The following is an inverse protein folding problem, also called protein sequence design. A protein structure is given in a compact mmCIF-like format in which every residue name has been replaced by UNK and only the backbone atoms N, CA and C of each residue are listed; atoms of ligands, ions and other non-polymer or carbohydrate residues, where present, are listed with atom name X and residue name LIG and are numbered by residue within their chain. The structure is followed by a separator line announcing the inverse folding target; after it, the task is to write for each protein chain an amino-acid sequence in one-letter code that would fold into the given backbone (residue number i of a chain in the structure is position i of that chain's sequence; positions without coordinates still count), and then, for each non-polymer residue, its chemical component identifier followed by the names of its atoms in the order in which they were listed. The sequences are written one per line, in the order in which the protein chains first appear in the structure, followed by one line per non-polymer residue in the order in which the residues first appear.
data_IF_079936330064
#
_entry.id   IF_079936330064
#
_cell.length_a   1.000
_cell.length_b   1.000
_cell.length_c   1.000
_cell.angle_alpha   90.00
_cell.angle_beta   90.00
_cell.angle_gamma   90.00
#
_symmetry.space_group_name_H-M   'P 1'
#
loop_
_entity.id
_entity.type
_entity.pdbx_description
1 polymer ?
#
# COMPACT_ATOMS: atom_id res chain seq x y z
N UNK A 1 12.68 43.44 31.58
CA UNK A 1 12.80 44.61 31.38
C UNK A 1 14.48 44.73 31.24
N UNK A 2 14.81 44.94 30.25
CA UNK A 2 15.54 46.51 29.89
C UNK A 2 16.99 46.73 30.63
N UNK A 3 18.11 47.01 30.07
CA UNK A 3 18.63 47.87 28.78
C UNK A 3 19.99 47.52 28.13
N UNK A 4 20.23 47.15 26.62
CA UNK A 4 20.33 47.59 25.71
C UNK A 4 21.72 48.76 26.15
N UNK A 5 22.90 48.68 24.92
CA UNK A 5 23.01 49.03 23.65
C UNK A 5 23.97 48.48 22.57
N UNK A 6 24.13 48.54 21.71
CA UNK A 6 24.59 49.54 20.14
C UNK A 6 25.74 49.64 20.17
N UNK A 7 26.75 49.05 19.02
CA UNK A 7 25.97 49.12 17.49
C UNK A 7 27.17 49.08 16.45
N UNK A 8 27.21 48.95 14.90
CA UNK A 8 27.58 49.12 14.02
C UNK A 8 28.68 49.77 13.99
N UNK A 9 29.42 49.75 12.35
CA UNK A 9 29.37 49.63 11.22
C UNK A 9 30.26 49.31 10.40
N UNK A 10 30.25 49.11 8.69
CA UNK A 10 31.00 48.93 7.72
C UNK A 10 32.21 49.30 7.74
N UNK A 11 32.82 48.61 6.48
CA UNK A 11 32.61 48.73 4.90
C UNK A 11 33.72 48.15 4.54
N UNK A 12 34.61 47.32 3.47
CA UNK A 12 34.09 47.75 2.17
C UNK A 12 35.11 46.75 0.75
N UNK A 13 34.25 46.71 -0.18
CA UNK A 13 35.23 46.52 -1.35
C UNK A 13 36.12 45.07 -1.82
N UNK A 14 36.09 44.69 -2.90
CA UNK A 14 35.96 45.16 -4.28
C UNK A 14 36.31 43.58 -5.07
N UNK A 15 35.03 42.77 -5.77
CA UNK A 15 35.58 42.01 -6.92
C UNK A 15 36.12 42.08 -8.30
N UNK A 16 36.71 41.36 -8.91
CA UNK A 16 36.87 41.17 -10.18
C UNK A 16 36.82 39.92 -10.44
N UNK A 17 35.75 39.10 -10.93
CA UNK A 17 35.47 38.80 -12.65
C UNK A 17 36.69 37.60 -13.57
N UNK A 18 35.95 36.92 -14.06
CA UNK A 18 35.60 36.09 -15.32
C UNK A 18 35.31 34.72 -14.91
N UNK A 19 34.81 34.04 -15.75
CA UNK A 19 33.80 34.33 -17.21
C UNK A 19 33.51 33.21 -17.53
N UNK A 20 31.99 32.56 -18.70
CA UNK A 20 31.36 31.94 -19.48
C UNK A 20 29.91 32.51 -19.80
N UNK A 21 29.97 32.62 -21.54
CA UNK A 21 29.11 32.71 -22.28
C UNK A 21 27.59 32.61 -21.96
N UNK A 22 27.01 34.03 -22.91
CA UNK A 22 25.63 33.84 -23.09
C UNK A 22 25.40 32.98 -24.77
N UNK A 23 24.11 32.38 -25.23
CA UNK A 23 24.22 32.41 -26.69
C UNK A 23 22.88 33.03 -26.60
N UNK A 24 22.23 34.15 -27.49
CA UNK A 24 20.83 34.40 -27.46
C UNK A 24 20.20 34.39 -29.20
N UNK A 25 19.16 33.92 -28.83
CA UNK A 25 18.23 34.43 -29.81
C UNK A 25 16.84 34.76 -29.50
N UNK A 26 16.11 35.87 -29.68
CA UNK A 26 15.70 36.43 -30.28
C UNK A 26 14.12 36.55 -30.33
N UNK A 27 13.02 37.64 -29.90
CA UNK A 27 11.90 37.49 -29.83
C UNK A 27 11.09 37.53 -31.17
N UNK A 28 9.73 37.11 -30.49
CA UNK A 28 9.03 37.10 -32.18
C UNK A 28 7.35 37.22 -31.17
N UNK A 29 6.71 38.58 -30.87
CA UNK A 29 5.73 38.97 -30.78
C UNK A 29 4.43 38.61 -31.50
N UNK A 30 3.25 38.39 -30.94
CA UNK A 30 2.26 38.44 -31.30
C UNK A 30 1.05 37.64 -30.39
N UNK A 31 0.08 38.64 -29.82
CA UNK A 31 -0.71 38.56 -29.16
C UNK A 31 -1.94 38.17 -29.99
N UNK A 32 -3.34 37.29 -29.59
CA UNK A 32 -4.32 37.28 -29.68
C UNK A 32 -5.12 36.75 -28.88
N UNK A 33 -6.34 37.31 -28.32
CA UNK A 33 -7.39 36.42 -27.01
C UNK A 33 -8.34 35.94 -27.65
N UNK A 34 -9.35 35.19 -26.90
CA UNK A 34 -10.00 34.48 -27.55
C UNK A 34 -11.48 34.59 -27.84
N UNK A 35 -12.29 33.64 -28.97
CA UNK A 35 -13.53 33.60 -29.02
C UNK A 35 -14.25 32.26 -29.49
N UNK A 36 -14.82 31.46 -28.89
CA UNK A 36 -15.86 30.73 -28.68
C UNK A 36 -16.20 30.64 -30.44
N UNK A 37 -16.43 29.14 -30.56
CA UNK A 37 -17.42 28.83 -31.34
C UNK A 37 -17.42 27.24 -31.28
N UNK A 38 -18.92 26.42 -31.36
CA UNK A 38 -19.30 24.92 -30.99
C UNK A 38 -19.57 24.83 -32.78
N UNK A 39 -19.80 23.67 -32.90
CA UNK A 39 -20.46 22.22 -33.44
C UNK A 39 -20.29 22.36 -35.39
N UNK A 40 -19.87 20.75 -35.43
CA UNK A 40 -19.78 19.93 -36.37
C UNK A 40 -18.90 19.19 -36.83
N UNK A 41 -19.12 17.86 -36.65
CA UNK A 41 -18.79 16.63 -37.19
C UNK A 41 -19.78 16.28 -38.69
N UNK A 42 -19.04 15.81 -39.85
CA UNK A 42 -18.33 14.16 -39.56
C UNK A 42 -17.34 13.75 -40.60
N UNK A 43 -16.21 12.77 -40.54
CA UNK A 43 -16.17 11.45 -41.14
C UNK A 43 -15.27 12.07 -42.43
N UNK A 44 -14.33 11.34 -42.35
CA UNK A 44 -13.26 11.02 -44.12
C UNK A 44 -12.13 11.33 -44.38
N UNK A 45 -11.23 10.65 -44.81
CA UNK A 45 -10.02 10.47 -45.42
C UNK A 45 -8.96 10.42 -45.07
N UNK A 46 -7.51 9.50 -45.32
CA UNK A 46 -6.99 8.37 -45.64
C UNK A 46 -5.81 8.31 -45.95
N UNK A 47 -5.29 7.13 -46.02
CA UNK A 47 -3.58 6.68 -45.86
C UNK A 47 -2.58 7.35 -44.93
N UNK A 48 -1.94 6.32 -44.12
CA UNK A 48 -1.02 5.10 -44.75
C UNK A 48 0.22 5.89 -44.78
N UNK A 49 1.51 5.75 -44.15
CA UNK A 49 2.71 5.35 -44.41
C UNK A 49 3.93 4.68 -42.82
N UNK A 50 3.63 3.21 -43.48
CA UNK A 50 4.67 2.03 -42.40
C UNK A 50 5.80 2.34 -43.66
N UNK A 51 7.17 2.37 -42.43
CA UNK A 51 8.39 2.31 -43.33
C UNK A 51 9.52 1.54 -42.38
N UNK A 52 9.40 0.03 -42.38
CA UNK A 52 10.56 -0.55 -42.17
C UNK A 52 11.19 -0.38 -43.09
N UNK A 53 12.94 -0.89 -42.17
CA UNK A 53 13.93 -1.24 -43.06
C UNK A 53 13.88 -2.64 -42.43
N UNK A 54 14.70 -3.52 -43.83
CA UNK A 54 14.98 -4.89 -43.92
C UNK A 54 16.66 -5.06 -43.87
N UNK A 55 17.07 -6.31 -43.50
CA UNK A 55 18.03 -7.39 -44.33
C UNK A 55 18.09 -8.25 -43.28
N UNK A 56 18.79 -9.68 -43.73
CA UNK A 56 18.05 -10.34 -44.52
C UNK A 56 18.20 -12.01 -44.17
N UNK A 57 17.52 -12.84 -44.96
CA UNK A 57 17.16 -14.40 -44.29
C UNK A 57 18.68 -15.01 -44.42
N UNK A 58 18.63 -16.33 -44.00
CA UNK A 58 19.21 -17.50 -44.18
C UNK A 58 18.81 -18.50 -43.98
N UNK A 59 18.59 -20.00 -45.15
CA UNK A 59 17.23 -20.76 -44.77
C UNK A 59 17.98 -22.24 -43.89
N UNK A 60 16.79 -22.59 -43.74
CA UNK A 60 16.69 -24.26 -43.95
C UNK A 60 15.42 -25.17 -43.17
N UNK A 61 14.83 -25.86 -44.00
CA UNK A 61 13.51 -26.71 -43.98
C UNK A 61 13.46 -26.99 -42.91
N UNK A 62 12.25 -27.54 -41.92
CA UNK A 62 11.08 -28.31 -42.79
C UNK A 62 9.96 -28.08 -42.25
N UNK A 63 8.89 -28.65 -43.78
CA UNK A 63 7.43 -28.11 -43.34
C UNK A 63 6.72 -29.31 -42.21
N UNK A 64 5.45 -28.87 -41.77
CA UNK A 64 4.59 -29.98 -41.60
C UNK A 64 3.67 -29.04 -41.74
N UNK A 65 2.25 -29.27 -43.00
CA UNK A 65 1.63 -28.71 -43.50
C UNK A 65 -0.18 -29.30 -42.66
N UNK A 66 -1.01 -28.55 -42.13
CA UNK A 66 -2.38 -28.68 -42.86
C UNK A 66 -3.03 -27.17 -43.35
N UNK A 67 -3.58 -27.29 -44.44
CA UNK A 67 -4.60 -26.30 -44.93
C UNK A 67 -5.72 -27.02 -45.08
N UNK A 68 -7.26 -26.28 -44.92
CA UNK A 68 -8.12 -26.42 -45.49
C UNK A 68 -8.86 -25.20 -45.32
N UNK A 69 -9.05 -24.31 -46.57
CA UNK A 69 -10.17 -23.13 -46.27
C UNK A 69 -11.88 -23.54 -46.54
N UNK A 70 -12.79 -23.25 -46.09
CA UNK A 70 -14.22 -23.34 -46.57
C UNK A 70 -14.83 -22.34 -47.03
N UNK A 71 -14.83 -22.61 -48.06
CA UNK A 71 -15.86 -20.96 -48.96
C UNK A 71 -17.80 -21.29 -48.28
N UNK A 72 -18.03 -20.25 -48.03
CA UNK A 72 -19.40 -19.88 -47.96
C UNK A 72 -20.34 -20.18 -49.31
N UNK A 73 -21.33 -21.50 -48.62
CA UNK A 73 -22.07 -21.77 -49.64
C UNK A 73 -23.66 -21.51 -49.42
N UNK A 74 -24.30 -20.27 -49.50
CA UNK A 74 -25.90 -20.31 -49.43
C UNK A 74 -26.68 -21.89 -49.87
N UNK A 75 -27.36 -22.17 -48.63
CA UNK A 75 -28.66 -23.05 -49.25
C UNK A 75 -30.27 -22.19 -48.89
N UNK A 76 -30.98 -22.04 -49.88
CA UNK A 76 -31.96 -21.35 -49.89
C UNK A 76 -32.97 -21.48 -48.34
N UNK A 77 -34.31 -20.24 -48.45
CA UNK A 77 -35.07 -20.23 -47.49
C UNK A 77 -36.25 -21.67 -47.13
N UNK A 78 -36.39 -22.47 -46.29
CA UNK A 78 -37.98 -22.70 -46.09
C UNK A 78 -38.36 -22.65 -44.08
N UNK A 79 -39.23 -22.25 -44.24
CA UNK A 79 -39.91 -21.49 -42.92
C UNK A 79 -40.18 -22.59 -42.09
N UNK A 80 -39.88 -22.79 -41.08
CA UNK A 80 -40.66 -22.91 -39.69
C UNK A 80 -40.41 -22.09 -38.39
N UNK A 81 -41.27 -21.60 -38.10
CA UNK A 81 -41.10 -21.00 -36.61
C UNK A 81 -40.98 -21.91 -35.32
N UNK A 82 -39.99 -22.09 -34.79
CA UNK A 82 -40.24 -22.25 -33.14
C UNK A 82 -38.75 -23.29 -32.49
N UNK A 83 -38.06 -21.53 -32.29
CA UNK A 83 -37.04 -21.06 -31.38
C UNK A 83 -37.15 -20.42 -30.26
N UNK A 84 -36.84 -21.01 -28.73
CA UNK A 84 -37.56 -20.47 -27.58
C UNK A 84 -36.18 -19.70 -27.49
N UNK A 85 -36.26 -18.17 -27.57
CA UNK A 85 -35.16 -16.89 -27.01
C UNK A 85 -35.13 -17.48 -25.71
N UNK A 86 -33.86 -17.50 -25.54
CA UNK A 86 -33.22 -17.52 -24.00
C UNK A 86 -33.28 -16.46 -23.84
N UNK A 87 -34.76 -15.78 -23.12
CA UNK A 87 -34.44 -14.74 -22.34
C UNK A 87 -34.31 -15.24 -21.02
N UNK A 88 -32.80 -15.08 -20.93
CA UNK A 88 -32.43 -14.32 -19.24
C UNK A 88 -33.39 -13.60 -18.65
N UNK A 89 -33.71 -14.25 -17.69
CA UNK A 89 -34.76 -13.15 -16.76
C UNK A 89 -33.68 -12.34 -16.06
N UNK A 90 -34.50 -11.23 -16.74
CA UNK A 90 -34.13 -9.81 -16.26
C UNK A 90 -34.26 -10.34 -14.14
N UNK A 91 -33.33 -9.63 -13.75
CA UNK A 91 -33.82 -9.75 -12.69
C UNK A 91 -33.93 -9.03 -11.93
N UNK A 92 -34.84 -8.25 -11.99
CA UNK A 92 -35.70 -6.74 -11.62
C UNK A 92 -36.40 -7.12 -10.09
N UNK A 93 -35.40 -6.63 -9.66
CA UNK A 93 -36.04 -6.92 -8.08
C UNK A 93 -36.54 -5.72 -7.98
N UNK A 94 -38.47 -5.13 -8.43
CA UNK A 94 -38.80 -4.07 -8.25
C UNK A 94 -39.46 -3.48 -6.78
N UNK A 95 -37.81 -4.59 -5.67
CA UNK A 95 -37.90 -4.10 -4.06
C UNK A 95 -36.94 -3.03 -3.96
N UNK A 96 -37.07 -1.74 -3.43
CA UNK A 96 -35.89 -0.87 -3.16
C UNK A 96 -34.86 -1.45 -2.61
N UNK A 97 -33.73 -1.71 -2.13
CA UNK A 97 -32.68 -2.34 -1.19
C UNK A 97 -33.18 -1.06 0.33
N UNK A 98 -33.41 -1.64 1.69
CA UNK A 98 -33.27 -1.32 2.53
C UNK A 98 -32.32 -0.38 2.58
N UNK A 99 -32.56 1.03 3.02
CA UNK A 99 -31.17 1.12 3.78
C UNK A 99 -31.48 1.86 5.21
N UNK A 100 -29.78 2.15 5.70
CA UNK A 100 -29.95 2.74 7.42
C UNK A 100 -29.01 3.23 7.47
N UNK A 101 -29.76 5.34 7.78
CA UNK A 101 -30.82 5.35 7.89
C UNK A 101 -32.10 4.83 6.71
N UNK A 102 -33.46 4.63 7.22
CA UNK A 102 -34.22 4.20 6.86
C UNK A 102 -34.47 5.42 5.02
N UNK A 103 -34.29 6.58 5.52
CA UNK A 103 -34.11 7.96 4.92
C UNK A 103 -32.82 7.67 4.02
N UNK A 104 -32.00 7.25 4.05
CA UNK A 104 -30.52 7.58 3.32
C UNK A 104 -31.11 6.78 1.75
N UNK A 105 -30.62 8.07 1.29
CA UNK A 105 -30.51 7.39 -0.55
C UNK A 105 -29.68 8.09 -1.29
N UNK A 106 -28.61 6.92 -1.75
CA UNK A 106 -27.44 7.04 -2.39
C UNK A 106 -27.89 7.71 -3.29
N UNK A 107 -26.91 9.36 -3.13
CA UNK A 107 -27.16 10.22 -4.45
C UNK A 107 -26.62 10.08 -5.56
N UNK A 108 -27.23 10.43 -6.67
CA UNK A 108 -26.28 10.38 -8.10
C UNK A 108 -24.57 10.35 -8.10
N UNK A 109 -24.10 11.80 -7.36
CA UNK A 109 -22.95 11.59 -7.27
C UNK A 109 -22.62 12.15 -5.52
N UNK A 110 -21.88 11.44 -5.19
CA UNK A 110 -20.80 11.33 -3.80
C UNK A 110 -20.32 12.78 -3.73
N UNK A 111 -21.18 13.25 -2.40
CA UNK A 111 -20.03 14.49 -1.97
C UNK A 111 -19.70 14.52 -0.75
N UNK A 112 -18.30 15.10 0.44
CA UNK A 112 -18.01 14.69 1.31
C UNK A 112 -18.84 15.12 2.29
N UNK A 113 -19.41 14.63 3.44
CA UNK A 113 -20.03 15.01 4.24
C UNK A 113 -19.51 15.78 5.38
N UNK A 114 -20.34 17.35 5.72
CA UNK A 114 -20.27 18.25 5.78
C UNK A 114 -19.45 18.18 7.17
N UNK A 115 -20.25 17.48 8.08
CA UNK A 115 -19.73 17.46 9.33
C UNK A 115 -18.46 16.14 9.69
N UNK A 116 -17.98 15.62 8.22
CA UNK A 116 -17.50 14.08 8.09
C UNK A 116 -17.88 13.07 8.02
N UNK A 117 -17.26 12.44 8.92
CA UNK A 117 -17.69 10.52 8.99
C UNK A 117 -17.56 9.68 10.44
N UNK A 118 -17.21 11.41 11.72
CA UNK A 118 -17.38 10.99 12.67
C UNK A 118 -16.32 10.44 13.38
N UNK A 119 -15.92 10.25 14.45
CA UNK A 119 -15.69 8.93 15.34
C UNK A 119 -13.79 9.59 15.33
N UNK A 120 -12.86 8.60 15.48
CA UNK A 120 -11.42 8.44 16.17
C UNK A 120 -10.86 8.86 14.41
N UNK A 121 -11.18 8.74 13.30
CA UNK A 121 -10.47 8.91 12.14
C UNK A 121 -11.26 9.75 12.11
N UNK A 122 -12.53 10.59 11.89
CA UNK A 122 -13.33 11.25 10.85
C UNK A 122 -12.41 12.93 10.25
N UNK A 123 -11.75 13.30 11.20
CA UNK A 123 -10.94 14.26 10.71
C UNK A 123 -9.27 14.01 9.48
N UNK A 124 -9.18 12.57 9.58
CA UNK A 124 -7.94 12.32 9.22
C UNK A 124 -8.20 12.13 7.73
N UNK A 125 -9.49 11.86 7.50
CA UNK A 125 -9.40 10.83 6.04
C UNK A 125 -10.11 12.30 5.20
N UNK A 126 -10.11 12.54 3.96
CA UNK A 126 -10.73 13.16 2.71
C UNK A 126 -10.39 12.33 1.61
N UNK A 127 -11.31 12.81 0.59
CA UNK A 127 -11.57 12.37 -0.72
C UNK A 127 -10.42 12.85 -1.49
N UNK A 128 -9.55 13.52 -1.18
CA UNK A 128 -8.65 14.12 -1.71
C UNK A 128 -6.92 13.53 -1.14
N UNK A 129 -5.78 13.19 -2.10
CA UNK A 129 -4.48 13.09 -1.72
C UNK A 129 -3.20 14.52 -1.78
N UNK A 130 -2.26 14.11 -1.05
CA UNK A 130 -0.95 15.24 -1.41
C UNK A 130 -1.05 15.52 -0.28
N UNK A 131 0.10 16.73 -0.15
CA UNK A 131 1.02 17.29 1.25
C UNK A 131 -0.62 18.29 1.60
N UNK A 132 -0.68 19.07 3.33
CA UNK A 132 -1.47 19.52 3.59
C UNK A 132 -0.73 20.96 4.26
N UNK A 133 0.48 20.07 4.69
CA UNK A 133 1.55 21.00 4.84
C UNK A 133 3.02 21.23 5.16
N UNK A 134 3.81 22.01 5.21
CA UNK A 134 5.09 21.95 4.92
C UNK A 134 5.78 20.94 6.13
N UNK A 135 6.78 20.28 5.65
CA UNK A 135 7.02 19.51 7.08
C UNK A 135 8.51 18.83 6.70
N UNK A 136 9.47 19.15 7.26
CA UNK A 136 10.95 18.43 6.75
C UNK A 136 10.53 16.88 7.48
N UNK A 137 11.17 15.78 7.08
CA UNK A 137 11.68 14.58 7.89
C UNK A 137 12.79 14.65 8.31
N UNK A 138 13.19 14.24 9.62
CA UNK A 138 14.27 14.03 10.22
C UNK A 138 15.34 13.00 9.37
N UNK A 139 16.24 13.26 9.31
CA UNK A 139 17.41 11.54 9.39
C UNK A 139 18.55 11.69 9.94
N UNK A 140 19.01 10.50 10.50
CA UNK A 140 19.84 10.01 11.54
C UNK A 140 21.42 9.86 10.46
N UNK A 141 22.22 8.91 11.40
CA UNK A 141 23.20 8.48 10.76
C UNK A 141 23.19 6.83 9.67
N UNK A 142 21.96 6.60 10.27
CA UNK A 142 22.10 4.67 9.73
C UNK A 142 21.66 5.16 8.03
N UNK A 143 21.83 3.94 7.02
CA UNK A 143 21.60 3.92 6.02
C UNK A 143 20.34 3.96 5.47
N UNK A 144 19.28 3.17 6.61
CA UNK A 144 18.32 3.06 6.36
C UNK A 144 17.67 3.86 7.05
N UNK A 145 16.15 5.05 6.24
CA UNK A 145 15.24 5.45 7.58
C UNK A 145 14.30 4.98 6.97
N UNK A 146 13.81 4.84 8.49
CA UNK A 146 11.71 4.47 8.55
C UNK A 146 11.16 5.09 8.77
N UNK A 147 10.36 5.89 8.19
CA UNK A 147 9.26 6.51 8.75
C UNK A 147 7.44 6.27 9.27
N UNK A 148 7.69 5.79 9.86
CA UNK A 148 6.68 4.44 10.71
C UNK A 148 5.62 4.84 12.02
N UNK A 149 5.00 4.13 12.14
CA UNK A 149 4.43 4.21 13.56
C UNK A 149 4.14 2.50 14.09
N UNK A 150 4.26 2.48 15.40
CA UNK A 150 4.19 0.85 15.95
C UNK A 150 2.70 0.23 15.58
N UNK A 151 1.69 0.06 14.73
CA UNK A 151 0.57 -0.51 14.11
C UNK A 151 1.16 -1.80 13.23
N UNK A 152 0.17 -2.96 12.95
CA UNK A 152 0.47 -4.00 12.52
C UNK A 152 1.49 -4.05 11.17
N UNK A 153 1.52 -2.95 10.32
CA UNK A 153 2.01 -2.60 9.52
C UNK A 153 3.17 -2.05 9.27
N UNK A 154 3.33 -1.03 10.78
CA UNK A 154 5.01 -0.96 10.73
C UNK A 154 5.95 -1.72 11.59
N UNK A 155 5.13 -2.74 12.27
CA UNK A 155 5.53 -3.61 12.78
C UNK A 155 6.23 -4.98 11.80
N UNK A 156 5.92 -4.98 10.89
CA UNK A 156 6.43 -6.10 9.31
C UNK A 156 7.71 -5.52 9.05
N UNK A 157 8.40 -4.33 9.27
CA UNK A 157 9.65 -3.86 8.77
C UNK A 157 10.34 -3.95 9.84
N UNK A 158 9.43 -3.54 10.99
CA UNK A 158 10.76 -3.52 12.70
C UNK A 158 11.10 -4.67 12.48
N UNK A 159 10.23 -5.77 12.80
CA UNK A 159 10.34 -7.17 12.81
C UNK A 159 11.80 -7.87 11.77
N UNK A 160 11.58 -7.28 10.23
CA UNK A 160 12.61 -7.99 9.45
C UNK A 160 14.02 -7.01 9.54
N UNK A 161 13.91 -5.69 10.27
CA UNK A 161 15.17 -4.82 10.23
C UNK A 161 15.67 -5.75 11.46
N UNK A 162 15.04 -6.50 12.63
CA UNK A 162 15.90 -6.85 13.84
C UNK A 162 15.93 -8.15 13.51
N UNK A 163 15.56 -8.90 12.51
CA UNK A 163 15.84 -10.35 12.26
C UNK A 163 17.07 -10.45 11.87
N UNK A 164 17.38 -9.65 10.75
CA UNK A 164 18.63 -8.75 10.00
C UNK A 164 19.90 -8.55 10.87
N UNK A 165 18.94 -7.93 12.11
CA UNK A 165 20.16 -7.46 12.97
C UNK A 165 21.16 -6.23 12.47
N UNK A 166 20.46 -5.36 11.62
CA UNK A 166 21.42 -4.21 10.86
C UNK A 166 20.56 -2.71 11.26
N UNK A 167 21.59 -1.96 11.50
CA UNK A 167 20.99 -0.85 11.68
C UNK A 167 20.32 0.50 10.85
N UNK A 168 19.59 1.05 11.48
CA UNK A 168 18.63 1.88 10.86
C UNK A 168 17.82 2.92 11.70
N UNK A 169 17.28 4.16 11.36
CA UNK A 169 16.47 5.25 11.82
C UNK A 169 15.05 4.80 11.77
N UNK A 170 14.27 4.45 13.06
CA UNK A 170 12.92 4.59 12.98
C UNK A 170 12.33 5.50 13.47
N UNK A 171 11.72 6.70 12.96
CA UNK A 171 11.15 8.02 13.00
C UNK A 171 9.60 7.88 13.00
N UNK A 172 9.26 8.28 14.23
CA UNK A 172 7.52 8.57 14.32
C UNK A 172 6.91 9.09 13.59
N UNK A 173 6.03 8.82 12.97
CA UNK A 173 5.13 9.50 12.26
C UNK A 173 3.72 8.94 12.70
N UNK A 174 3.44 10.39 13.47
CA UNK A 174 2.07 10.32 14.33
C UNK A 174 0.81 10.35 13.71
N UNK A 175 -0.01 9.55 13.22
CA UNK A 175 -1.01 9.54 12.35
C UNK A 175 -1.99 9.89 13.30
N UNK A 176 -2.17 10.51 13.88
CA UNK A 176 -3.50 10.78 14.42
C UNK A 176 -2.97 12.19 15.00
N UNK A 177 -1.75 12.79 14.83
CA UNK A 177 -1.40 14.46 14.45
C UNK A 177 -1.08 14.83 13.05
N UNK A 178 -1.70 14.09 12.08
CA UNK A 178 -1.93 14.00 10.89
C UNK A 178 -0.59 14.13 9.81
N UNK A 179 0.81 13.88 10.68
CA UNK A 179 2.12 13.69 10.12
C UNK A 179 2.82 12.96 9.21
N UNK A 180 1.46 11.87 8.31
CA UNK A 180 1.62 11.41 6.83
C UNK A 180 1.23 12.24 5.57
N UNK A 181 0.82 13.65 6.04
CA UNK A 181 0.46 14.34 4.76
C UNK A 181 1.56 15.28 5.12
N UNK A 182 2.80 15.54 5.67
CA UNK A 182 3.76 16.70 5.77
C UNK A 182 4.45 16.39 3.97
N UNK A 183 4.64 17.49 3.85
CA UNK A 183 5.19 17.54 2.24
C UNK A 183 6.60 16.27 2.17
N UNK A 184 7.42 16.33 3.28
CA UNK A 184 8.47 15.31 2.81
C UNK A 184 7.94 13.86 2.60
N UNK A 185 6.98 13.66 3.71
CA UNK A 185 6.57 12.29 3.86
C UNK A 185 5.70 11.72 2.55
N UNK A 186 4.91 12.76 1.92
CA UNK A 186 4.35 12.68 0.51
C UNK A 186 5.30 12.37 -0.63
N UNK A 187 6.27 13.03 -0.39
CA UNK A 187 7.22 12.81 -1.64
C UNK A 187 8.14 11.53 -1.41
N UNK A 188 7.98 11.18 -0.10
CA UNK A 188 8.31 9.57 0.04
C UNK A 188 7.24 8.38 -0.15
N UNK A 189 6.27 8.79 0.26
CA UNK A 189 4.80 7.94 -0.10
C UNK A 189 3.97 8.56 -0.63
N UNK A 190 2.99 8.67 -1.90
CA UNK A 190 2.25 10.07 -1.97
C UNK A 190 1.06 9.44 -1.86
N UNK A 191 0.92 7.63 -1.43
CA UNK A 191 -0.32 7.75 -0.59
C UNK A 191 -0.68 7.91 0.92
N UNK A 192 0.55 8.53 1.35
CA UNK A 192 0.55 9.25 2.86
C UNK A 192 0.54 8.40 3.62
N UNK A 193 0.48 6.93 3.70
CA UNK A 193 0.31 5.74 4.80
C UNK A 193 1.95 5.49 5.12
N UNK A 194 2.24 5.01 6.54
CA UNK A 194 3.17 4.26 7.26
C UNK A 194 2.92 3.23 6.78
N UNK A 195 3.93 2.13 6.84
CA UNK A 195 5.66 2.53 6.40
C UNK A 195 5.78 2.95 5.33
N UNK A 196 6.79 3.48 5.23
CA UNK A 196 7.60 4.11 4.19
C UNK A 196 8.85 4.51 4.78
N UNK A 197 10.28 4.10 4.08
CA UNK A 197 11.49 3.84 4.44
C UNK A 197 12.25 4.83 2.73
N UNK A 198 13.54 5.50 3.15
CA UNK A 198 14.17 5.74 2.57
C UNK A 198 15.79 5.12 3.02
N UNK A 199 16.32 4.66 1.44
CA UNK A 199 17.65 3.83 1.24
C UNK A 199 18.56 4.59 0.93
N UNK A 200 19.14 5.40 1.99
CA UNK A 200 20.54 5.99 1.67
C UNK A 200 21.80 5.47 1.28
N UNK A 201 21.90 4.07 1.32
CA UNK A 201 23.04 3.61 1.09
C UNK A 201 23.28 3.29 -0.53
N UNK A 202 22.31 4.23 -1.23
CA UNK A 202 21.98 3.76 -2.81
C UNK A 202 22.38 5.59 -2.68
N UNK A 203 22.80 5.58 -4.59
CA UNK A 203 22.78 6.93 -5.07
C UNK A 203 21.80 7.02 -6.43
N UNK A 204 20.82 7.78 -6.69
CA UNK A 204 20.15 8.48 -5.89
C UNK A 204 19.49 8.01 -4.91
N UNK A 205 19.07 8.24 -3.66
CA UNK A 205 18.77 7.13 -2.64
C UNK A 205 17.08 6.87 -2.73
N UNK A 206 16.74 5.33 -2.51
CA UNK A 206 15.69 4.99 -3.07
C UNK A 206 14.45 4.87 -2.38
N UNK A 207 13.40 5.61 -2.55
CA UNK A 207 12.04 5.79 -1.50
C UNK A 207 11.08 4.19 -2.34
N UNK A 208 10.65 3.82 -0.52
CA UNK A 208 10.61 2.42 -0.95
C UNK A 208 9.43 2.30 -0.04
N UNK A 209 7.80 2.30 -0.15
CA UNK A 209 6.08 2.33 0.21
C UNK A 209 6.27 1.05 0.13
N UNK A 210 4.49 1.20 0.86
CA UNK A 210 3.94 -0.03 1.07
C UNK A 210 4.81 -0.85 1.93
N UNK A 211 4.19 -2.00 3.31
CA UNK A 211 5.10 -2.80 3.88
C UNK A 211 5.44 -3.87 3.39
N UNK A 212 4.56 -4.70 2.76
CA UNK A 212 5.15 -5.85 1.26
C UNK A 212 6.16 -5.43 0.76
N UNK A 213 6.18 -4.46 -0.17
CA UNK A 213 7.22 -3.97 -0.73
C UNK A 213 8.34 -3.72 -0.07
N UNK A 214 8.26 -2.83 1.07
CA UNK A 214 9.30 -2.87 1.80
C UNK A 214 10.20 -4.22 2.39
N UNK A 215 9.24 -5.40 2.65
CA UNK A 215 9.79 -6.34 2.98
C UNK A 215 10.51 -6.93 2.22
N UNK A 216 10.03 -7.23 1.07
CA UNK A 216 10.59 -7.61 -0.20
C UNK A 216 11.99 -7.17 -0.53
N UNK A 217 12.18 -5.54 -0.73
CA UNK A 217 13.08 -4.85 -1.24
C UNK A 217 14.31 -4.99 0.39
N UNK A 218 14.01 -4.98 1.24
CA UNK A 218 14.87 -5.56 2.33
C UNK A 218 15.30 -7.18 1.97
N UNK A 219 14.48 -7.64 2.14
CA UNK A 219 14.99 -9.34 2.17
C UNK A 219 15.66 -9.40 0.76
N UNK A 220 15.39 -9.35 -0.09
CA UNK A 220 16.50 -9.39 -1.16
C UNK A 220 17.47 -8.59 -1.27
N UNK A 221 17.84 -7.41 -0.64
CA UNK A 221 18.78 -6.47 -0.41
C UNK A 221 19.94 -7.24 0.11
N UNK A 222 19.26 -7.81 1.74
CA UNK A 222 20.50 -8.81 2.58
C UNK A 222 20.10 -9.99 2.29
N UNK A 223 19.58 -10.57 1.11
CA UNK A 223 19.69 -11.87 0.76
C UNK A 223 19.15 -13.08 2.11
N UNK A 224 18.15 -12.41 2.69
CA UNK A 224 17.48 -13.54 3.80
C UNK A 224 16.09 -13.84 3.73
N UNK A 225 15.49 -14.58 4.60
CA UNK A 225 14.05 -14.41 4.85
C UNK A 225 13.01 -14.67 3.71
N UNK A 226 13.66 -14.45 2.26
CA UNK A 226 12.95 -14.21 0.92
C UNK A 226 13.40 -15.61 -0.03
N UNK A 227 13.22 -16.66 -0.47
CA UNK A 227 13.93 -17.06 -1.77
C UNK A 227 14.16 -17.03 -2.59
N UNK A 228 15.09 -17.49 -3.15
CA UNK A 228 15.94 -17.02 -4.87
C UNK A 228 15.52 -17.93 -5.39
N UNK A 229 15.07 -19.25 -5.40
CA UNK A 229 15.03 -20.01 -6.70
C UNK A 229 13.12 -19.72 -7.27
N UNK A 230 12.85 -19.78 -8.22
CA UNK A 230 11.45 -19.35 -8.73
C UNK A 230 10.48 -20.39 -7.79
N UNK A 231 10.66 -20.90 -7.88
CA UNK A 231 9.22 -22.23 -7.04
C UNK A 231 9.23 -21.59 -5.75
N UNK A 232 9.87 -21.57 -4.24
CA UNK A 232 9.59 -21.44 -3.47
C UNK A 232 9.36 -19.83 -3.43
N UNK A 233 10.04 -19.11 -4.30
CA UNK A 233 10.09 -17.42 -4.27
C UNK A 233 8.70 -17.05 -4.45
N UNK A 234 8.16 -17.71 -5.66
CA UNK A 234 6.52 -17.84 -5.85
C UNK A 234 5.77 -17.86 -4.93
N UNK A 235 6.13 -19.02 -4.26
CA UNK A 235 4.92 -19.39 -3.63
C UNK A 235 5.17 -18.11 -1.58
N UNK A 236 6.24 -17.71 -1.98
CA UNK A 236 6.38 -16.74 -0.95
C UNK A 236 5.74 -15.39 -1.26
N UNK A 237 5.82 -15.28 -2.39
CA UNK A 237 5.22 -14.34 -3.43
C UNK A 237 3.57 -14.31 -2.84
N UNK A 238 2.75 -15.18 -3.53
CA UNK A 238 1.27 -15.41 -3.33
C UNK A 238 0.95 -15.30 -1.92
N UNK A 239 1.68 -15.69 -0.68
CA UNK A 239 1.74 -15.47 0.52
C UNK A 239 1.59 -14.17 1.32
N UNK A 240 2.74 -13.39 0.95
CA UNK A 240 2.70 -11.81 0.89
C UNK A 240 1.71 -10.98 0.05
N UNK A 241 1.35 -11.66 -1.30
CA UNK A 241 0.05 -10.93 -1.59
C UNK A 241 -1.02 -11.45 -0.83
N UNK A 242 -1.38 -12.19 -0.70
CA UNK A 242 -2.53 -12.61 0.06
C UNK A 242 -2.85 -11.90 1.07
N UNK A 243 -1.64 -11.55 1.95
CA UNK A 243 -1.51 -10.52 3.29
C UNK A 243 -2.33 -9.13 3.17
N UNK A 244 -1.54 -8.56 2.10
CA UNK A 244 -1.90 -7.34 1.33
C UNK A 244 -2.43 -7.10 0.89
N UNK A 245 -3.64 -8.20 0.35
CA UNK A 245 -4.81 -8.11 -0.25
C UNK A 245 -5.95 -8.37 0.98
N UNK A 246 -5.74 -8.96 2.47
CA UNK A 246 -6.89 -9.59 3.06
C UNK A 246 -6.58 -8.54 4.12
N UNK A 247 -5.37 -7.97 4.52
CA UNK A 247 -5.15 -6.93 5.63
C UNK A 247 -6.66 -5.79 5.99
N UNK A 248 -6.75 -5.20 4.44
CA UNK A 248 -7.97 -4.08 4.72
C UNK A 248 -8.83 -4.54 4.97
N UNK A 249 -9.60 -5.97 4.77
CA UNK A 249 -10.74 -6.73 5.70
C UNK A 249 -10.78 -6.91 6.69
N UNK A 250 -9.43 -6.72 7.44
CA UNK A 250 -9.25 -7.02 8.94
C UNK A 250 -9.57 -5.49 9.54
N UNK A 251 -8.49 -4.66 9.08
CA UNK A 251 -8.34 -3.56 9.51
C UNK A 251 -9.26 -2.41 9.08
N UNK A 252 -9.59 -2.17 7.85
CA UNK A 252 -10.55 -1.12 7.36
C UNK A 252 -11.92 -2.34 7.20
N UNK A 253 -11.82 -2.99 7.28
CA UNK A 253 -13.59 -3.97 7.75
C UNK A 253 -13.33 -4.16 9.24
N UNK A 254 -13.36 -5.02 9.69
CA UNK A 254 -13.82 -5.90 10.91
C UNK A 254 -13.00 -4.91 12.04
N UNK A 255 -11.95 -3.96 12.15
CA UNK A 255 -11.50 -3.16 13.19
C UNK A 255 -12.14 -2.27 13.18
N UNK A 256 -12.62 -1.62 11.60
CA UNK A 256 -13.48 -0.23 12.07
C UNK A 256 -14.81 -0.28 12.59
N UNK A 257 -15.70 -1.42 12.09
CA UNK A 257 -17.09 -1.60 12.38
C UNK A 257 -17.01 -2.14 13.91
N UNK A 258 -16.07 -2.58 14.05
CA UNK A 258 -16.34 -3.30 15.09
C UNK A 258 -15.56 -2.86 16.14
N UNK A 259 -14.54 -1.99 16.20
CA UNK A 259 -14.00 -1.30 17.42
C UNK A 259 -13.59 0.09 17.33
N UNK A 260 -13.66 1.19 15.98
CA UNK A 260 -13.56 2.67 15.56
C UNK A 260 -14.90 3.32 15.53
N UNK A 261 -15.93 2.37 14.55
CA UNK A 261 -16.99 3.56 14.02
C UNK A 261 -17.66 3.90 15.14
N UNK A 262 -18.15 5.53 15.33
CA UNK A 262 -19.01 5.89 16.02
C UNK A 262 -20.26 5.41 16.40
N UNK A 263 -20.69 4.17 15.53
CA UNK A 263 -21.65 3.45 15.50
C UNK A 263 -21.74 1.73 15.25
N UNK A 264 -22.42 1.46 16.24
CA UNK A 264 -22.58 -0.36 15.64
C UNK A 264 -23.48 -0.74 14.31
N UNK A 265 -22.84 -1.04 13.38
CA UNK A 265 -23.85 -1.63 12.31
C UNK A 265 -23.70 -2.75 11.81
N UNK A 266 -24.63 -3.54 12.39
CA UNK A 266 -25.11 -4.59 12.54
C UNK A 266 -24.56 -5.97 11.04
N UNK A 267 -24.86 -5.35 10.10
CA UNK A 267 -24.47 -5.62 8.63
C UNK A 267 -22.81 -5.61 8.21
N UNK A 268 -22.45 -4.56 8.36
CA UNK A 268 -20.84 -4.65 8.78
C UNK A 268 -19.64 -4.88 9.18
N UNK A 269 -20.24 -5.42 10.34
CA UNK A 269 -19.93 -5.98 11.63
C UNK A 269 -19.91 -7.31 11.16
N UNK A 270 -21.09 -7.94 10.99
CA UNK A 270 -21.36 -9.44 10.14
C UNK A 270 -20.16 -10.14 8.86
N UNK A 271 -20.70 -8.55 8.09
CA UNK A 271 -19.69 -9.05 6.95
C UNK A 271 -18.44 -9.25 6.98
N UNK A 272 -17.61 -8.35 7.67
CA UNK A 272 -16.14 -8.16 7.81
C UNK A 272 -15.82 -9.25 9.25
N UNK A 273 -16.57 -9.45 10.30
CA UNK A 273 -16.07 -10.94 10.99
C UNK A 273 -16.35 -12.26 10.13
N UNK A 274 -17.51 -12.41 9.73
CA UNK A 274 -17.49 -13.44 8.53
C UNK A 274 -15.78 -13.90 7.96
N UNK A 275 -15.56 -12.83 6.72
CA UNK A 275 -14.21 -12.90 6.37
C UNK A 275 -13.64 -12.48 7.25
N UNK A 276 -13.01 -12.17 7.97
CA UNK A 276 -11.92 -12.53 9.72
C UNK A 276 -11.88 -13.73 9.74
N UNK A 277 -12.83 -14.46 10.24
CA UNK A 277 -12.61 -15.60 10.44
C UNK A 277 -12.94 -16.96 9.78
N UNK A 278 -13.05 -16.82 8.03
CA UNK A 278 -12.63 -17.25 7.08
C UNK A 278 -10.88 -17.44 7.12
N UNK A 279 -10.58 -16.15 7.00
CA UNK A 279 -9.08 -15.73 7.02
C UNK A 279 -8.29 -16.58 8.18
N UNK A 280 -8.87 -16.41 9.20
CA UNK A 280 -8.06 -17.08 10.32
C UNK A 280 -8.52 -18.98 9.88
N UNK A 281 -9.54 -19.16 9.73
CA UNK A 281 -9.77 -20.97 9.30
C UNK A 281 -8.70 -20.96 8.08
N UNK A 282 -8.29 -20.06 6.98
CA UNK A 282 -7.59 -20.56 6.29
C UNK A 282 -6.47 -20.93 6.72
N UNK A 283 -5.76 -20.02 7.27
CA UNK A 283 -4.28 -20.26 8.25
C UNK A 283 -3.96 -21.26 8.97
N UNK A 284 -5.23 -21.47 9.96
CA UNK A 284 -5.09 -22.81 10.40
C UNK A 284 -5.39 -23.85 9.92
N UNK A 285 -5.89 -24.32 8.61
CA UNK A 285 -5.70 -25.29 7.85
C UNK A 285 -4.76 -25.67 7.24
N UNK A 286 -3.75 -24.11 6.88
CA UNK A 286 -2.70 -24.79 5.81
C UNK A 286 -1.68 -24.66 7.31
N UNK A 287 -1.48 -24.01 8.28
CA UNK A 287 -0.30 -24.26 9.16
C UNK A 287 -0.53 -25.81 9.88
N UNK A 288 -1.92 -26.47 9.90
CA UNK A 288 -2.03 -27.87 10.35
C UNK A 288 -0.77 -28.78 9.10
N UNK A 289 -0.72 -28.58 7.96
CA UNK A 289 0.17 -29.05 7.28
C UNK A 289 1.55 -28.54 7.45
N UNK A 290 1.76 -26.88 7.77
CA UNK A 290 2.96 -26.67 7.21
C UNK A 290 3.61 -26.09 8.93
N UNK A 291 4.82 -26.05 8.84
CA UNK A 291 5.37 -25.10 9.98
C UNK A 291 5.41 -23.40 10.41
N UNK A 292 5.50 -23.02 8.48
CA UNK A 292 5.18 -21.76 8.44
C UNK A 292 4.60 -21.43 7.56
N UNK A 293 4.27 -20.27 7.05
CA UNK A 293 3.77 -19.89 5.95
C UNK A 293 3.90 -20.50 4.81
N UNK A 294 5.54 -20.51 4.01
CA UNK A 294 6.11 -20.81 3.19
C UNK A 294 7.12 -22.43 3.41
N UNK A 295 6.35 -23.42 4.12
CA UNK A 295 6.37 -24.67 4.32
C UNK A 295 7.67 -24.59 5.67
N UNK A 296 8.67 -24.89 5.50
CA UNK A 296 9.71 -25.35 6.95
C UNK A 296 10.31 -23.78 7.12
N UNK A 297 10.35 -23.03 6.78
CA UNK A 297 11.69 -21.58 6.99
C UNK A 297 10.39 -20.89 7.34
N UNK A 298 10.76 -20.06 8.09
CA UNK A 298 10.88 -18.68 8.40
C UNK A 298 11.16 -17.48 7.43
N UNK A 299 9.90 -16.76 6.77
CA UNK A 299 9.65 -15.97 5.61
C UNK A 299 9.43 -14.20 5.91
N UNK A 300 9.16 -13.71 4.80
CA UNK A 300 8.80 -12.26 4.99
C UNK A 300 7.38 -12.49 5.10
N UNK A 301 6.82 -13.45 4.46
CA UNK A 301 5.36 -14.02 4.33
C UNK A 301 4.78 -13.55 6.04
N UNK A 302 5.70 -14.50 6.86
CA UNK A 302 5.13 -15.01 8.32
C UNK A 302 5.15 -13.32 8.83
N UNK A 303 6.03 -13.20 8.49
CA UNK A 303 6.42 -11.22 8.92
C UNK A 303 5.40 -10.42 8.23
N UNK A 304 4.92 -10.51 7.25
CA UNK A 304 3.64 -9.71 6.76
C UNK A 304 2.19 -10.23 7.57
N UNK A 305 1.90 -11.50 7.88
CA UNK A 305 0.58 -11.69 8.33
C UNK A 305 0.55 -11.46 10.12
N UNK A 306 2.07 -12.45 10.50
CA UNK A 306 2.07 -12.22 12.03
C UNK A 306 1.56 -10.98 13.22
N UNK A 307 2.12 -9.64 12.72
CA UNK A 307 1.45 -8.52 13.55
C UNK A 307 -0.09 -8.32 12.95
N UNK A 308 -0.92 -8.77 11.64
CA UNK A 308 -2.05 -8.33 11.88
C UNK A 308 -3.09 -9.24 12.84
N UNK A 309 -2.31 -10.94 12.42
CA UNK A 309 -3.23 -11.57 13.03
C UNK A 309 -3.05 -11.55 14.66
N UNK A 310 -1.72 -11.02 15.17
CA UNK A 310 -1.59 -10.39 16.37
C UNK A 310 -2.72 -9.53 17.10
N UNK A 311 -3.10 -8.27 16.26
CA UNK A 311 -3.72 -7.13 16.36
C UNK A 311 -5.00 -7.78 16.98
N UNK A 312 -5.20 -8.76 16.19
CA UNK A 312 -6.89 -9.46 16.58
C UNK A 312 -7.07 -9.53 18.67
N UNK A 313 -6.59 -10.55 18.76
CA UNK A 313 -6.96 -10.64 20.17
C UNK A 313 -6.12 -9.41 21.16
N UNK A 314 -4.60 -8.69 20.58
CA UNK A 314 -4.47 -7.41 21.32
C UNK A 314 -4.20 -6.60 21.38
N UNK A 315 -4.39 -5.66 19.59
CA UNK A 315 -5.57 -4.60 19.74
C UNK A 315 -6.89 -4.16 19.47
N UNK A 316 -7.70 -5.55 18.66
CA UNK A 316 -8.92 -4.85 18.70
C UNK A 316 -9.68 -5.77 19.92
N UNK A 317 -9.22 -6.73 20.75
CA UNK A 317 -9.55 -7.22 21.87
C UNK A 317 -10.80 -8.00 21.47
N UNK A 318 -10.52 -9.11 20.61
CA UNK A 318 -11.76 -9.55 19.41
C UNK A 318 -10.87 -10.92 19.79
N UNK A 319 -10.35 -11.38 20.84
CA UNK A 319 -10.41 -13.00 21.18
C UNK A 319 -11.68 -14.04 20.99
N UNK A 320 -12.54 -13.67 22.17
CA UNK A 320 -14.09 -14.37 22.43
C UNK A 320 -15.13 -14.02 21.34
N UNK A 321 -14.76 -12.98 20.30
CA UNK A 321 -15.66 -12.49 19.81
C UNK A 321 -15.64 -13.22 17.97
N UNK A 322 -14.21 -13.37 18.10
CA UNK A 322 -13.88 -14.03 16.59
C UNK A 322 -13.84 -15.34 16.89
N UNK A 323 -13.94 -16.23 17.89
CA UNK A 323 -13.76 -17.82 18.24
C UNK A 323 -12.15 -18.17 18.60
N UNK A 324 -10.64 -16.37 19.00
CA UNK A 324 -9.50 -16.81 18.71
C UNK A 324 -8.93 -18.25 18.96
N UNK A 325 -9.05 -18.35 20.14
CA UNK A 325 -8.60 -19.88 20.80
C UNK A 325 -8.55 -21.32 20.33
N UNK A 326 -9.89 -21.15 19.17
CA UNK A 326 -10.46 -22.76 18.68
C UNK A 326 -9.07 -22.69 17.57
N UNK A 327 -8.45 -21.99 17.21
CA UNK A 327 -7.65 -21.66 15.60
C UNK A 327 -6.23 -22.35 16.03
N UNK A 328 -6.45 -24.17 16.65
CA UNK A 328 -5.16 -24.46 17.00
C UNK A 328 -3.75 -24.33 16.58
N UNK A 329 -3.58 -24.40 14.74
CA UNK A 329 -2.51 -24.61 14.53
C UNK A 329 -1.88 -23.25 14.14
N UNK A 330 -3.23 -21.91 13.96
CA UNK A 330 -2.66 -20.83 14.11
C UNK A 330 -1.84 -20.52 15.07
N UNK A 331 -2.44 -20.97 16.26
CA UNK A 331 -1.72 -20.06 17.53
C UNK A 331 -0.87 -20.53 18.10
N UNK A 332 -0.39 -21.94 17.54
CA UNK A 332 1.50 -22.36 17.85
C UNK A 332 1.68 -21.40 17.16
N UNK A 333 1.50 -21.64 15.83
CA UNK A 333 2.71 -20.78 14.69
C UNK A 333 2.69 -19.04 15.38
N UNK A 334 1.77 -18.34 16.03
CA UNK A 334 1.40 -16.89 16.55
C UNK A 334 3.02 -16.92 18.30
N UNK A 335 2.40 -18.39 18.42
CA UNK A 335 3.48 -18.13 19.82
C UNK A 335 4.83 -18.93 19.05
N UNK A 336 5.41 -19.35 18.47
CA UNK A 336 6.85 -19.76 18.04
C UNK A 336 7.20 -18.63 17.37
N UNK A 337 6.36 -17.78 16.84
CA UNK A 337 6.47 -16.25 15.96
C UNK A 337 7.13 -15.22 17.17
N UNK A 338 6.49 -14.93 17.88
CA UNK A 338 5.70 -13.84 19.07
C UNK A 338 7.16 -14.41 19.96
N UNK A 339 7.62 -16.08 20.23
CA UNK A 339 8.86 -15.82 20.84
C UNK A 339 10.38 -15.57 20.33
N UNK A 340 10.21 -15.48 19.30
CA UNK A 340 11.82 -15.24 18.25
C UNK A 340 12.32 -13.37 19.17
N UNK A 341 13.05 -13.88 19.21
CA UNK A 341 14.05 -12.67 19.82
C UNK A 341 13.80 -11.19 19.24
N UNK A 342 13.85 -11.04 18.21
CA UNK A 342 14.00 -9.86 16.77
C UNK A 342 12.38 -9.48 16.78
N UNK A 343 11.83 -10.66 16.78
CA UNK A 343 10.36 -10.21 17.24
C UNK A 343 9.74 -9.49 17.89
N UNK A 344 10.18 -9.83 19.20
CA UNK A 344 9.65 -9.16 20.76
C UNK A 344 10.49 -7.83 20.50
N UNK A 345 11.62 -7.79 19.93
CA UNK A 345 12.21 -6.44 19.68
C UNK A 345 11.43 -5.61 18.85
N UNK A 346 11.22 -5.84 17.81
CA UNK A 346 10.86 -5.06 16.18
C UNK A 346 9.26 -4.48 17.24
N UNK A 347 8.20 -5.57 17.93
CA UNK A 347 7.13 -5.23 18.33
C UNK A 347 6.89 -3.77 19.39
N UNK A 348 8.38 -3.55 20.21
CA UNK A 348 8.54 -2.20 20.98
C UNK A 348 8.86 -1.14 20.07
N UNK A 349 9.25 -1.32 18.54
CA UNK A 349 9.62 -0.20 17.82
C UNK A 349 8.26 0.71 17.68
N UNK A 350 8.73 2.33 17.94
CA UNK A 350 7.56 3.43 17.38
C UNK A 350 5.96 3.00 17.94
N UNK A 351 6.24 2.24 19.25
CA UNK A 351 5.06 2.22 20.19
C UNK A 351 4.31 3.41 20.45
N UNK A 352 3.31 3.20 21.35
CA UNK A 352 2.43 3.84 22.08
C UNK A 352 2.39 3.89 23.47
N UNK A 353 3.33 3.28 24.30
CA UNK A 353 3.56 3.00 25.85
C UNK A 353 5.01 3.58 26.29
N UNK A 354 4.96 3.90 27.08
CA UNK A 354 6.10 4.09 27.92
C UNK A 354 7.53 2.44 28.23
N UNK A 355 6.46 1.47 27.53
CA UNK A 355 7.52 0.31 27.93
C UNK A 355 7.99 -0.07 26.57
N UNK A 356 7.48 0.82 25.52
CA UNK A 356 7.99 0.94 23.86
C UNK A 356 8.99 2.01 23.80
N UNK A 357 9.66 1.93 22.58
CA UNK A 357 10.55 3.01 22.22
C UNK A 357 9.46 4.05 21.02
N UNK A 358 9.52 5.00 21.68
CA UNK A 358 8.83 5.98 20.63
C UNK A 358 9.47 6.14 19.02
N UNK A 359 11.03 5.89 19.27
CA UNK A 359 12.01 6.06 18.38
C UNK A 359 13.31 5.22 18.64
N UNK A 360 13.74 4.35 17.09
CA UNK A 360 14.92 3.69 17.41
C UNK A 360 16.29 4.16 16.55
N UNK A 361 17.02 4.56 17.18
CA UNK A 361 18.56 5.14 16.50
C UNK A 361 19.61 4.27 16.80
N UNK A 362 19.55 3.35 17.58
CA UNK A 362 20.62 2.48 17.94
C UNK A 362 19.84 1.27 18.93
N UNK A 363 21.09 -0.04 18.84
CA UNK A 363 20.82 -1.65 19.15
C UNK A 363 20.55 -1.13 20.82
N UNK A 364 21.35 0.08 21.27
CA UNK A 364 20.94 0.12 22.79
C UNK A 364 20.08 1.09 23.07
N UNK A 365 19.12 1.29 22.52
CA UNK A 365 17.59 2.45 22.90
C UNK A 365 17.02 1.27 23.66
N UNK A 366 17.01 0.21 23.16
CA UNK A 366 16.45 -0.99 24.25
C UNK A 366 16.60 -1.35 25.39
N UNK A 367 17.99 -0.64 25.59
CA UNK A 367 18.69 -0.75 27.17
C UNK A 367 17.73 0.14 27.88
N UNK A 368 16.99 1.42 27.63
CA UNK A 368 16.34 2.04 28.17
C UNK A 368 14.81 1.52 28.48
N UNK A 369 14.42 0.79 28.07
CA UNK A 369 12.93 0.36 28.35
C UNK A 369 13.13 -0.29 29.89
N UNK A 370 12.11 -0.05 30.69
CA UNK A 370 11.87 -0.61 31.62
C UNK A 370 12.25 -2.38 31.41
N UNK A 371 12.76 -2.95 32.45
CA UNK A 371 13.03 -4.52 32.61
C UNK A 371 11.57 -5.44 32.82
N UNK A 372 11.12 -5.86 32.32
CA UNK A 372 9.96 -6.62 32.18
C UNK A 372 9.84 -7.56 34.02
#
# INVERSE_FOLDING_TARGET
AIKRTRGRILSNLLNPATSALSCRAQAGSRSFSPRTLFRKEPRTLCALLLGANLLPVNSSNSAFACRSPLLFARPASTDSNNTPQATSPAMSSDKPVPSLPESYVVPAVWTEPEDGLGGTMGKMNRPIAGARFDKALPRGEHPLQLYSLGTPNGHKVTILLEELGIEYDAWKINIMQLDQFGSEFTKINPNSKIPALLDYSENPPIRVFESGSILMYIADKYGKFYPKELRPRTECLNWVMWQMGTAPFIGGGFGHFYKYAPIKIEYGINRYSMETKRQLDLLDKHLAENKYICGEEYTIADMAIFPWIRAIPVFYGATEFLEFPSYKHLNAWMERIGDRPAVKRGLKVNGFTDKDLAERHSAADFDKLPKE
#
